data_IF_222665756904
#
_entry.id   IF_222665756904
#
_cell.length_a   1.000
_cell.length_b   1.000
_cell.length_c   1.000
_cell.angle_alpha   90.00
_cell.angle_beta   90.00
_cell.angle_gamma   90.00
#
_symmetry.space_group_name_H-M   'P 1'
#
loop_
_entity.id
_entity.type
_entity.pdbx_description
1 polymer ?
#
# COMPACT_ATOMS: atom_id res chain seq x y z
N UNK A 1 -0.79 -0.03 -19.44
CA UNK A 1 -1.37 -1.17 -18.81
C UNK A 1 -0.48 -2.00 -18.30
N UNK A 2 0.39 -2.77 -19.20
CA UNK A 2 1.62 -3.64 -18.35
C UNK A 2 2.20 -3.26 -17.18
N UNK A 3 2.67 -1.92 -17.05
CA UNK A 3 3.59 -1.27 -16.06
C UNK A 3 2.92 -1.16 -15.01
N UNK A 4 1.95 -0.93 -14.85
CA UNK A 4 0.83 -0.22 -13.71
C UNK A 4 0.66 -2.01 -12.77
N UNK A 5 0.15 -2.62 -13.50
CA UNK A 5 0.57 -4.83 -13.03
C UNK A 5 1.49 -4.75 -12.46
N UNK A 6 2.47 -4.40 -12.91
CA UNK A 6 3.91 -4.43 -12.64
C UNK A 6 4.28 -4.07 -11.25
N UNK A 7 3.85 -2.94 -10.84
CA UNK A 7 3.55 -2.03 -9.60
C UNK A 7 2.77 -2.68 -8.51
N UNK A 8 1.56 -2.73 -8.86
CA UNK A 8 0.62 -3.56 -7.92
C UNK A 8 0.64 -5.18 -7.29
N UNK A 9 1.19 -5.47 -8.30
CA UNK A 9 1.41 -6.93 -8.08
C UNK A 9 2.82 -7.49 -7.45
N UNK A 10 3.70 -6.91 -7.21
CA UNK A 10 4.73 -7.07 -6.59
C UNK A 10 4.52 -6.46 -4.78
N UNK A 11 4.00 -5.26 -4.91
CA UNK A 11 3.64 -4.57 -4.02
C UNK A 11 2.60 -5.52 -2.65
N UNK A 12 1.38 -5.57 -3.75
CA UNK A 12 0.65 -6.91 -2.86
C UNK A 12 1.06 -7.94 -2.05
N UNK A 13 1.95 -8.65 -2.96
CA UNK A 13 2.61 -10.08 -2.30
C UNK A 13 3.56 -9.38 -1.18
N UNK A 14 4.41 -8.45 -1.37
CA UNK A 14 5.09 -7.82 -0.53
C UNK A 14 4.51 -7.49 0.61
N UNK A 15 3.39 -6.32 0.95
CA UNK A 15 3.10 -5.71 2.09
C UNK A 15 1.89 -6.71 2.91
N UNK A 16 0.82 -7.54 1.27
CA UNK A 16 -0.24 -8.01 2.43
C UNK A 16 0.25 -9.53 2.22
N UNK A 17 1.08 -10.16 1.42
CA UNK A 17 1.13 -11.80 1.47
C UNK A 17 2.11 -12.27 2.62
N UNK A 18 3.49 -11.16 2.97
CA UNK A 18 4.84 -11.16 3.40
C UNK A 18 5.05 -10.50 4.80
N UNK A 19 4.62 -9.45 4.65
CA UNK A 19 5.01 -8.45 5.99
C UNK A 19 3.61 -8.30 6.52
N UNK A 20 1.66 -8.65 6.24
CA UNK A 20 0.90 -8.54 6.94
C UNK A 20 0.97 -10.09 7.84
N UNK A 21 1.11 -10.67 6.79
CA UNK A 21 1.09 -12.27 7.19
C UNK A 21 2.22 -12.96 8.50
N UNK A 22 3.15 -11.90 8.45
CA UNK A 22 4.29 -12.03 9.17
C UNK A 22 4.11 -11.61 10.59
N UNK A 23 3.56 -10.23 10.26
CA UNK A 23 3.01 -9.75 11.85
C UNK A 23 2.27 -10.02 12.46
N UNK A 24 0.66 -10.98 11.80
CA UNK A 24 -0.41 -11.29 11.79
C UNK A 24 0.08 -13.10 12.48
N UNK A 25 0.75 -13.50 12.54
CA UNK A 25 1.66 -14.75 12.67
C UNK A 25 2.26 -14.42 14.16
N UNK A 26 3.12 -13.78 14.50
CA UNK A 26 3.78 -12.99 15.71
C UNK A 26 2.91 -12.37 16.75
N UNK A 27 2.18 -11.38 16.14
CA UNK A 27 1.19 -11.42 17.45
C UNK A 27 0.02 -11.77 17.56
N UNK A 28 -0.52 -12.87 17.07
CA UNK A 28 -2.06 -13.14 16.44
C UNK A 28 -3.20 -12.30 16.46
N UNK A 29 -2.71 -11.46 15.64
CA UNK A 29 -3.74 -10.20 15.92
C UNK A 29 -3.90 -9.51 13.72
N UNK A 30 -4.64 -9.99 13.62
CA UNK A 30 -5.15 -9.52 12.11
C UNK A 30 -5.07 -8.34 11.95
N UNK A 31 -5.64 -6.92 13.12
CA UNK A 31 -5.98 -5.98 13.44
C UNK A 31 -4.26 -4.93 13.60
N UNK A 32 -3.77 -5.48 14.46
CA UNK A 32 -2.20 -5.08 14.51
C UNK A 32 -1.74 -5.17 12.86
N UNK A 33 -1.80 -6.51 12.56
CA UNK A 33 -1.17 -6.99 11.14
C UNK A 33 -1.76 -5.58 10.34
N UNK A 34 -2.87 -5.74 9.84
CA UNK A 34 -3.45 -4.51 9.08
C UNK A 34 -2.49 -3.09 9.35
N UNK A 35 -2.82 -2.42 10.68
CA UNK A 35 -2.43 -1.41 10.64
C UNK A 35 -0.68 -1.19 10.43
N UNK A 36 -0.05 -2.56 11.06
CA UNK A 36 1.01 -2.31 11.30
C UNK A 36 1.69 -2.11 9.65
N UNK A 37 1.57 -3.30 8.78
CA UNK A 37 1.86 -3.54 7.38
C UNK A 37 1.46 -2.05 6.20
N UNK A 38 -0.02 -1.42 6.84
CA UNK A 38 -0.28 -0.03 6.31
C UNK A 38 0.83 0.87 6.55
N UNK A 39 0.84 1.21 7.74
CA UNK A 39 1.64 1.77 7.76
C UNK A 39 3.45 2.19 7.02
N UNK A 40 4.09 0.63 7.35
CA UNK A 40 5.18 0.43 6.67
C UNK A 40 4.87 0.89 5.33
N UNK A 41 3.87 0.44 4.43
CA UNK A 41 3.41 0.98 3.16
C UNK A 41 3.48 2.07 2.81
N UNK A 42 2.88 3.29 3.71
CA UNK A 42 2.95 4.26 3.66
C UNK A 42 4.12 4.99 3.54
N UNK A 43 5.15 4.66 4.38
CA UNK A 43 6.51 4.76 5.09
C UNK A 43 7.52 4.62 3.78
N UNK A 44 7.57 4.01 3.32
CA UNK A 44 7.85 3.44 2.04
C UNK A 44 8.12 4.43 0.86
N UNK A 45 6.42 5.44 0.94
CA UNK A 45 6.20 6.22 -0.04
C UNK A 45 6.99 7.39 0.22
N UNK A 46 7.37 7.49 1.86
CA UNK A 46 7.86 9.35 2.61
C UNK A 46 8.96 10.19 1.39
N UNK A 47 9.65 9.55 0.83
CA UNK A 47 10.50 9.86 -0.17
C UNK A 47 10.16 10.47 -1.64
N UNK A 48 8.62 10.05 -1.71
CA UNK A 48 8.28 9.65 -3.18
C UNK A 48 8.07 11.17 -3.45
N UNK A 49 8.22 12.13 -4.70
CA UNK A 49 8.26 13.70 -4.76
C UNK A 49 8.98 14.20 -3.48
N UNK A 50 9.29 13.86 -3.13
CA UNK A 50 10.31 15.02 -1.98
C UNK A 50 10.83 15.85 -1.99
N UNK A 51 10.97 17.03 -1.22
CA UNK A 51 11.45 18.19 -2.09
C UNK A 51 12.84 18.30 -1.38
N UNK A 52 13.31 17.46 -0.54
CA UNK A 52 14.65 16.98 0.31
C UNK A 52 14.58 15.93 0.90
N UNK A 53 15.88 15.72 1.63
CA UNK A 53 16.34 14.60 2.02
C UNK A 53 16.22 14.80 3.95
N UNK A 54 15.57 15.92 4.75
CA UNK A 54 15.14 16.23 5.85
C UNK A 54 13.65 15.65 5.89
N UNK A 55 13.31 14.94 7.50
CA UNK A 55 12.18 14.65 7.43
C UNK A 55 10.68 15.84 6.81
N UNK A 56 11.38 17.32 7.07
CA UNK A 56 10.24 18.01 7.10
C UNK A 56 10.36 18.13 5.53
N UNK A 57 11.35 17.53 4.56
CA UNK A 57 11.17 17.73 3.18
C UNK A 57 10.40 17.09 2.49
N UNK A 58 10.32 15.47 3.39
CA UNK A 58 9.35 14.35 2.83
C UNK A 58 7.80 14.30 2.42
N UNK A 59 7.34 13.81 1.36
CA UNK A 59 6.21 13.64 0.91
C UNK A 59 4.80 13.15 2.02
N UNK A 60 4.68 13.57 3.39
CA UNK A 60 3.72 12.75 4.45
C UNK A 60 2.49 12.75 3.99
N UNK A 61 2.17 13.69 3.18
CA UNK A 61 0.88 13.85 2.06
C UNK A 61 0.46 12.35 1.43
N UNK A 62 1.75 12.23 0.71
CA UNK A 62 1.34 10.88 -0.50
C UNK A 62 1.69 9.73 0.84
N UNK A 63 2.61 9.90 1.42
CA UNK A 63 2.89 8.71 2.60
C UNK A 63 1.67 8.42 3.26
N UNK A 64 0.43 9.44 3.93
CA UNK A 64 -0.76 9.23 4.45
C UNK A 64 -1.78 8.68 3.78
N UNK A 65 -1.67 8.86 2.30
CA UNK A 65 -3.05 8.72 0.90
C UNK A 65 -2.32 7.36 0.74
N UNK A 66 -1.21 7.25 0.56
CA UNK A 66 -0.53 5.55 0.59
C UNK A 66 -1.00 4.52 1.89
N UNK A 67 -0.78 4.85 2.87
CA UNK A 67 -1.09 4.13 4.18
C UNK A 67 -2.75 4.22 3.75
N UNK A 68 -3.41 4.97 3.73
CA UNK A 68 -4.75 4.15 4.13
C UNK A 68 -5.16 3.81 2.89
N UNK A 69 -4.74 3.88 1.79
CA UNK A 69 -5.06 2.78 1.04
C UNK A 69 -4.80 1.28 1.04
N UNK A 70 -3.75 1.54 1.85
CA UNK A 70 -2.89 0.11 2.39
C UNK A 70 -4.02 -0.51 3.53
N UNK A 71 -4.90 -0.10 4.35
CA UNK A 71 -5.68 -0.07 5.47
C UNK A 71 -6.65 -0.56 4.45
N UNK A 72 -7.16 -0.22 3.49
CA UNK A 72 -8.09 -0.45 2.68
C UNK A 72 -7.84 -2.13 2.08
N UNK A 73 -7.03 -2.21 1.28
CA UNK A 73 -6.59 -3.20 0.51
C UNK A 73 -6.01 -4.77 1.59
N UNK A 74 -5.27 -4.03 2.92
CA UNK A 74 -5.18 -4.80 3.67
C UNK A 74 -6.60 -5.59 4.37
N UNK A 75 -7.35 -4.64 4.72
CA UNK A 75 -8.75 -5.41 5.14
C UNK A 75 -9.57 -6.11 3.88
N UNK A 76 -9.58 -5.55 2.76
CA UNK A 76 -10.17 -6.40 1.50
C UNK A 76 -9.45 -7.90 1.75
N UNK A 77 -7.78 -8.03 2.05
CA UNK A 77 -7.26 -9.59 1.79
C UNK A 77 -7.64 -10.28 3.31
N UNK A 78 -7.74 -9.59 4.11
CA UNK A 78 -8.05 -9.94 5.74
C UNK A 78 -9.80 -11.06 5.77
N UNK A 79 -10.79 -10.16 4.78
CA UNK A 79 -12.00 -10.37 4.53
C UNK A 79 -12.15 -11.47 3.57
N UNK A 80 -10.92 -11.24 2.31
CA UNK A 80 -10.97 -12.26 1.26
C UNK A 80 -10.15 -13.67 1.30
N UNK A 81 -9.03 -13.31 2.32
CA UNK A 81 -7.80 -14.22 2.06
C UNK A 81 -7.71 -14.49 0.77
N UNK A 82 -7.00 -13.26 0.01
CA UNK A 82 -6.83 -13.82 -1.69
C UNK A 82 -6.03 -11.96 -1.67
N UNK A 83 -4.92 -12.30 -2.36
CA UNK A 83 -4.36 -11.57 -2.92
C UNK A 83 -5.24 -11.02 -4.49
N UNK A 84 -5.46 -12.17 -5.19
CA UNK A 84 -6.17 -11.48 -6.35
C UNK A 84 -6.92 -10.21 -6.49
N UNK A 85 -7.49 -9.92 -5.24
CA UNK A 85 -9.09 -9.24 -5.48
C UNK A 85 -7.54 -7.58 -4.52
N UNK A 86 -7.18 -7.73 -3.98
CA UNK A 86 -5.95 -6.37 -3.73
C UNK A 86 -5.93 -6.11 -4.70
N UNK A 87 -4.96 -6.98 -5.34
CA UNK A 87 -4.08 -6.79 -7.05
C UNK A 87 -5.20 -6.26 -7.87
N UNK A 88 -6.15 -6.20 -8.31
CA UNK A 88 -6.77 -5.96 -9.29
C UNK A 88 -7.93 -5.17 -8.73
N UNK A 89 -8.03 -4.39 -7.38
CA UNK A 89 -7.88 -3.27 -6.57
C UNK A 89 -7.42 -1.97 -6.81
N UNK A 90 -5.90 -2.52 -6.73
CA UNK A 90 -4.93 -1.59 -6.68
C UNK A 90 -4.65 -1.45 -7.78
N UNK A 91 -4.83 -2.07 -9.03
CA UNK A 91 -4.06 -1.50 -10.62
C UNK A 91 -5.44 -0.63 -10.59
N UNK A 92 -6.65 -0.78 -10.50
CA UNK A 92 -7.73 -0.50 -10.58
C UNK A 92 -7.88 1.15 -10.36
N UNK A 93 -6.91 1.15 -8.99
CA UNK A 93 -6.76 2.62 -8.31
C UNK A 93 -5.53 3.54 -9.01
N UNK A 94 -4.82 2.83 -9.37
CA UNK A 94 -3.54 3.18 -9.86
C UNK A 94 -4.07 3.80 -11.26
N UNK A 95 -4.16 3.10 -12.46
CA UNK A 95 -5.41 3.76 -13.33
C UNK A 95 -6.22 4.74 -12.81
N UNK A 96 -7.15 4.77 -11.98
CA UNK A 96 -8.31 6.09 -11.96
C UNK A 96 -7.37 7.56 -11.65
N UNK A 97 -6.71 7.01 -10.36
CA UNK A 97 -5.35 7.87 -10.28
C UNK A 97 -4.84 8.64 -11.47
N UNK A 98 -4.16 8.23 -12.10
CA UNK A 98 -3.24 8.68 -13.59
C UNK A 98 -4.04 9.22 -14.56
N UNK A 99 -5.25 8.91 -14.41
CA UNK A 99 -6.34 9.37 -15.75
C UNK A 99 -7.06 10.48 -15.07
N UNK A 100 -7.54 10.53 -14.13
CA UNK A 100 -8.23 11.80 -13.43
C UNK A 100 -7.28 12.90 -12.72
N UNK A 101 -5.92 12.14 -12.30
CA UNK A 101 -4.69 13.15 -11.87
C UNK A 101 -3.58 13.15 -12.20
N UNK A 102 -3.25 13.12 -13.16
CA UNK A 102 -1.69 12.82 -14.21
C UNK A 102 -1.04 13.60 -13.14
N UNK A 103 -0.81 14.13 -12.20
CA UNK A 103 0.41 14.73 -11.72
C UNK A 103 0.83 14.40 -10.48
N UNK A 104 0.05 13.63 -10.25
CA UNK A 104 -0.39 12.28 -8.69
C UNK A 104 0.69 10.88 -9.00
#
# INVERSE_FOLDING_TARGET
MYSILLISLPEEIIFRGVIQQLIQIKTDSAVIALLFSSAIYGGVHLLNGARGIKPKDWNWTLAALVCLAGISLGLIFVLTNSLLIPILLHTLLVICLKIYFPGL
#
